data_IF_309272749927
#
_entry.id   IF_309272749927
#
_cell.length_a   1.000
_cell.length_b   1.000
_cell.length_c   1.000
_cell.angle_alpha   90.00
_cell.angle_beta   90.00
_cell.angle_gamma   90.00
#
_symmetry.space_group_name_H-M   'P 1'
#
loop_
_entity.id
_entity.type
_entity.pdbx_description
1 polymer ?
#
# COMPACT_ATOMS: atom_id res chain seq x y z
N UNK A 1 16.61 -8.51 33.74
CA UNK A 1 16.42 -8.49 32.03
C UNK A 1 15.08 -9.56 32.28
N UNK A 2 15.08 -10.81 33.00
CA UNK A 2 13.74 -12.04 32.63
C UNK A 2 12.34 -10.60 32.80
N UNK A 3 12.27 -10.13 33.60
CA UNK A 3 11.17 -9.14 34.33
C UNK A 3 10.08 -8.44 33.34
N UNK A 4 11.08 -8.06 32.40
CA UNK A 4 11.13 -7.04 31.47
C UNK A 4 10.35 -7.88 30.31
N UNK A 5 11.04 -9.02 29.87
CA UNK A 5 10.82 -9.94 28.75
C UNK A 5 9.48 -10.60 29.41
N UNK A 6 9.16 -10.76 29.76
CA UNK A 6 7.88 -11.57 30.94
C UNK A 6 6.85 -10.55 30.64
N UNK A 7 6.84 -9.43 31.11
CA UNK A 7 5.80 -8.60 30.92
C UNK A 7 5.69 -7.91 29.22
N UNK A 8 6.46 -8.33 27.79
CA UNK A 8 6.51 -8.03 26.63
C UNK A 8 5.38 -9.27 26.22
N UNK A 9 6.45 -10.73 27.10
CA UNK A 9 5.52 -11.64 26.07
C UNK A 9 3.95 -11.81 26.63
N UNK A 10 3.87 -11.28 28.44
CA UNK A 10 2.43 -11.12 28.01
C UNK A 10 1.38 -9.97 27.93
N UNK A 11 2.04 -9.11 27.05
CA UNK A 11 1.43 -7.85 26.19
C UNK A 11 1.36 -8.10 24.85
N UNK A 12 2.19 -9.31 23.90
CA UNK A 12 1.78 -10.33 22.91
C UNK A 12 0.71 -10.87 22.99
N UNK A 13 0.97 -11.90 24.14
CA UNK A 13 -0.41 -12.85 24.40
C UNK A 13 -1.83 -12.28 24.53
N UNK A 14 -1.63 -11.18 25.23
CA UNK A 14 -3.09 -10.18 25.29
C UNK A 14 -3.55 -9.94 24.18
N UNK A 15 -2.42 -9.22 23.10
CA UNK A 15 -2.99 -8.92 22.26
C UNK A 15 -3.44 -9.82 20.93
N UNK A 16 -3.21 -11.02 21.14
CA UNK A 16 -3.25 -12.34 20.65
C UNK A 16 -4.85 -12.55 21.30
N UNK A 17 -5.37 -12.91 22.30
CA UNK A 17 -6.36 -12.99 22.70
C UNK A 17 -7.71 -11.89 21.81
N UNK A 18 -6.94 -10.87 22.27
CA UNK A 18 -8.14 -9.71 20.95
C UNK A 18 -8.05 -9.66 19.83
N UNK A 19 -6.96 -10.12 19.03
CA UNK A 19 -7.20 -10.90 17.55
C UNK A 19 -7.43 -12.09 17.28
N UNK A 20 -7.52 -12.82 18.02
CA UNK A 20 -8.58 -13.80 17.80
C UNK A 20 -9.51 -14.54 18.45
N UNK A 21 -10.22 -13.31 19.60
CA UNK A 21 -11.23 -13.22 19.96
C UNK A 21 -11.45 -14.66 21.20
N UNK A 22 -9.83 -15.11 21.49
CA UNK A 22 -9.77 -15.74 22.57
C UNK A 22 -10.42 -15.38 24.06
N UNK A 23 -11.45 -15.74 24.57
CA UNK A 23 -12.23 -15.44 25.46
C UNK A 23 -12.83 -13.96 25.72
N UNK A 24 -12.56 -13.22 24.62
CA UNK A 24 -12.99 -11.85 24.26
C UNK A 24 -13.42 -11.71 22.88
N UNK A 25 -14.50 -10.95 22.66
CA UNK A 25 -14.68 -10.04 21.15
C UNK A 25 -13.77 -9.89 20.84
N UNK A 26 -13.49 -9.72 19.56
CA UNK A 26 -12.19 -9.02 18.08
C UNK A 26 -12.23 -8.23 18.65
N UNK A 27 -11.03 -7.12 18.64
CA UNK A 27 -11.11 -5.46 19.06
C UNK A 27 -9.51 -5.22 18.40
N UNK A 28 -9.33 -5.11 16.97
CA UNK A 28 -7.71 -5.07 16.17
C UNK A 28 -7.77 -3.19 16.90
N UNK A 29 -8.22 -2.07 17.35
CA UNK A 29 -7.96 -1.15 17.56
C UNK A 29 -7.24 -1.31 19.04
N UNK A 30 -7.49 -1.74 20.21
CA UNK A 30 -6.78 -2.89 21.43
C UNK A 30 -5.55 -3.46 21.49
N UNK A 31 -5.83 -4.61 20.24
CA UNK A 31 -4.67 -4.91 19.37
C UNK A 31 -3.46 -4.58 19.38
N UNK A 32 -3.64 -3.60 18.17
CA UNK A 32 -2.84 -2.58 17.69
C UNK A 32 -1.90 -1.63 19.14
N UNK A 33 -3.17 -1.59 20.19
CA UNK A 33 -2.41 -0.34 21.36
C UNK A 33 -1.30 -1.09 21.81
N UNK A 34 -2.17 -2.61 21.93
CA UNK A 34 -0.89 -3.78 22.81
C UNK A 34 0.13 -4.24 21.98
N UNK A 35 0.30 -4.55 20.66
CA UNK A 35 1.60 -4.25 19.84
C UNK A 35 2.36 -3.15 19.84
N UNK A 36 2.04 -2.20 19.64
CA UNK A 36 2.66 -0.96 19.76
C UNK A 36 3.39 -0.29 20.94
N UNK A 37 2.58 -1.08 22.07
CA UNK A 37 2.94 -0.73 23.38
C UNK A 37 4.25 -2.02 23.89
N UNK A 38 4.03 -2.75 23.19
CA UNK A 38 5.14 -4.01 23.32
C UNK A 38 6.19 -3.84 22.85
N UNK A 39 6.15 -3.32 21.09
CA UNK A 39 7.05 -2.94 20.49
C UNK A 39 8.11 -1.36 20.84
N UNK A 40 7.54 -0.71 21.08
CA UNK A 40 8.37 0.35 21.32
C UNK A 40 8.95 0.24 23.25
N UNK A 41 7.90 0.09 23.88
CA UNK A 41 8.44 -0.08 25.58
C UNK A 41 9.36 -1.06 26.08
N UNK A 42 9.43 -2.24 25.32
CA UNK A 42 10.03 -3.51 25.66
C UNK A 42 10.83 -3.83 24.52
N UNK A 43 10.87 -3.50 23.24
CA UNK A 43 11.94 -3.86 22.38
C UNK A 43 11.55 -5.30 21.73
N UNK A 44 10.35 -5.63 21.62
CA UNK A 44 10.00 -7.14 21.17
C UNK A 44 9.76 -7.47 19.85
N UNK A 45 10.68 -8.21 19.64
CA UNK A 45 10.54 -8.11 17.88
C UNK A 45 9.26 -8.79 17.55
N UNK A 46 8.41 -10.12 18.32
CA UNK A 46 7.20 -10.73 17.85
C UNK A 46 6.33 -9.50 17.61
N UNK A 47 6.43 -8.35 18.96
CA UNK A 47 5.83 -7.66 18.63
C UNK A 47 5.74 -6.32 17.65
N UNK A 48 6.58 -6.33 17.20
CA UNK A 48 7.18 -5.36 15.96
C UNK A 48 6.32 -6.45 14.64
N UNK A 49 6.50 -7.36 14.84
CA UNK A 49 6.19 -8.64 13.28
C UNK A 49 4.64 -8.27 13.17
N UNK A 50 3.72 -8.66 14.73
CA UNK A 50 2.88 -8.32 14.73
C UNK A 50 1.77 -7.52 13.81
N UNK A 51 2.54 -6.19 14.92
CA UNK A 51 2.63 -5.02 14.61
C UNK A 51 2.29 -4.92 12.70
N UNK A 52 3.45 -4.80 12.14
CA UNK A 52 3.98 -4.50 10.49
C UNK A 52 3.08 -5.55 10.13
N UNK A 53 2.19 -6.58 10.42
CA UNK A 53 1.06 -7.54 9.81
C UNK A 53 0.02 -6.72 9.79
N UNK A 54 -0.45 -6.26 10.73
CA UNK A 54 -1.87 -5.34 10.86
C UNK A 54 -1.60 -4.14 10.13
N UNK A 55 -0.64 -3.63 9.82
CA UNK A 55 -0.42 -2.65 8.99
C UNK A 55 -0.10 -3.58 7.23
N UNK A 56 0.13 -4.63 6.88
CA UNK A 56 -0.15 -5.05 5.45
C UNK A 56 -1.71 -5.07 5.37
N UNK A 57 -2.39 -5.92 6.72
CA UNK A 57 -3.69 -5.87 6.29
C UNK A 57 -4.48 -4.66 6.52
N UNK A 58 -4.62 -3.68 7.14
CA UNK A 58 -5.11 -2.65 7.75
C UNK A 58 -6.23 -2.80 8.63
N UNK A 59 -5.52 -4.08 9.97
CA UNK A 59 -6.85 -4.35 10.58
C UNK A 59 -6.67 -3.39 12.11
N UNK A 60 -7.75 -2.86 12.11
CA UNK A 60 -7.75 -1.79 13.32
C UNK A 60 -7.07 -0.30 12.42
N UNK A 61 -7.06 -0.34 11.53
CA UNK A 61 -5.92 0.67 11.01
C UNK A 61 -5.90 1.18 9.62
N UNK A 62 -5.20 2.41 9.26
CA UNK A 62 -5.04 2.46 7.90
C UNK A 62 -3.72 1.28 7.15
N UNK A 63 -4.41 0.50 6.45
CA UNK A 63 -3.10 -0.22 5.24
C UNK A 63 -2.39 0.71 4.78
N UNK A 64 -0.86 0.22 5.54
CA UNK A 64 0.65 1.01 4.88
C UNK A 64 1.62 0.33 4.30
N UNK A 65 1.68 -0.18 3.63
CA UNK A 65 2.85 -1.75 2.80
C UNK A 65 4.26 -0.50 3.49
N UNK A 66 4.50 0.49 3.33
CA UNK A 66 5.82 1.04 3.61
C UNK A 66 6.01 1.05 5.61
N UNK A 67 5.09 1.42 6.25
CA UNK A 67 5.10 1.45 7.58
C UNK A 67 4.99 -0.55 8.27
N UNK A 68 4.76 -1.39 7.60
CA UNK A 68 4.55 -2.93 7.38
C UNK A 68 6.14 -3.06 7.43
N UNK A 69 7.03 -2.54 6.10
CA UNK A 69 8.21 -3.17 5.91
C UNK A 69 9.16 -3.01 6.81
N UNK A 70 9.18 -1.16 6.94
CA UNK A 70 9.81 -0.81 8.40
C UNK A 70 9.65 -1.56 9.53
N UNK A 71 8.73 -2.19 10.19
CA UNK A 71 8.66 -2.93 11.60
C UNK A 71 8.82 -4.13 11.45
N UNK A 72 8.85 -4.60 9.93
CA UNK A 72 9.34 -6.16 9.69
C UNK A 72 11.06 -5.83 9.89
N UNK A 73 11.94 -4.86 9.21
CA UNK A 73 13.12 -4.40 8.75
C UNK A 73 13.66 -4.85 10.27
N UNK A 74 12.60 -3.65 11.47
CA UNK A 74 12.99 -3.10 12.93
C UNK A 74 13.08 -4.94 13.86
N UNK A 75 12.14 -5.26 13.32
CA UNK A 75 12.13 -6.47 14.01
C UNK A 75 12.92 -7.88 13.68
N UNK A 76 13.58 -7.91 12.18
CA UNK A 76 14.85 -8.54 11.69
C UNK A 76 15.93 -8.10 12.47
N UNK A 77 15.97 -6.81 13.05
CA UNK A 77 17.15 -6.13 13.69
C UNK A 77 17.24 -6.74 15.20
N UNK A 78 16.15 -7.02 16.06
CA UNK A 78 15.94 -7.25 17.00
C UNK A 78 16.07 -8.75 17.23
N UNK A 79 15.51 -9.65 16.96
CA UNK A 79 15.91 -10.56 16.98
C UNK A 79 16.34 -11.72 15.59
N UNK A 80 17.62 -12.11 15.63
CA UNK A 80 18.44 -12.71 14.97
C UNK A 80 17.88 -14.13 13.96
N UNK A 81 16.43 -14.93 15.41
CA UNK A 81 16.21 -16.13 14.70
C UNK A 81 15.14 -15.59 13.95
N UNK A 82 14.70 -14.26 14.20
CA UNK A 82 13.28 -14.38 13.39
C UNK A 82 13.45 -13.44 11.72
N UNK A 83 14.95 -13.63 11.16
CA UNK A 83 15.28 -13.45 9.93
C UNK A 83 14.56 -13.90 8.77
N UNK A 84 14.62 -15.14 8.98
CA UNK A 84 13.56 -16.40 8.19
C UNK A 84 12.38 -15.92 7.53
N UNK A 85 11.09 -16.07 8.83
CA UNK A 85 9.91 -15.88 8.70
C UNK A 85 9.82 -14.47 8.22
N UNK A 86 10.87 -12.96 8.91
CA UNK A 86 10.46 -12.05 8.30
C UNK A 86 10.73 -11.51 6.47
N UNK A 87 11.64 -12.41 6.15
CA UNK A 87 12.37 -12.48 4.77
C UNK A 87 11.26 -12.75 3.91
N UNK A 88 10.54 -13.87 4.37
CA UNK A 88 9.09 -14.71 3.94
C UNK A 88 8.12 -13.64 3.58
N UNK A 89 7.99 -12.60 4.93
CA UNK A 89 7.47 -11.88 4.56
C UNK A 89 7.45 -10.51 3.74
N UNK A 90 8.84 -10.24 4.21
CA UNK A 90 9.03 -9.45 3.08
C UNK A 90 8.97 -9.32 1.46
N UNK A 91 9.42 -10.62 0.89
CA UNK A 91 9.06 -11.24 0.03
C UNK A 91 7.80 -10.90 -0.88
N UNK A 92 6.81 -11.86 0.04
CA UNK A 92 5.42 -11.29 0.02
C UNK A 92 4.96 -10.52 -0.01
N UNK A 93 5.47 -9.26 0.86
CA UNK A 93 4.94 -7.87 0.71
C UNK A 93 4.79 -7.07 -0.50
N UNK A 94 6.53 -7.57 -1.27
CA UNK A 94 6.81 -6.94 -2.49
C UNK A 94 5.69 -7.49 -3.69
N UNK A 95 5.81 -8.73 -3.86
CA UNK A 95 4.57 -9.69 -4.92
C UNK A 95 3.28 -8.26 -5.00
N UNK A 96 2.78 -8.58 -3.26
CA UNK A 96 1.35 -7.98 -3.07
C UNK A 96 1.73 -6.48 -3.79
N UNK A 97 2.77 -5.94 -3.24
CA UNK A 97 3.23 -4.55 -4.09
C UNK A 97 2.84 -4.08 -5.03
N UNK A 98 3.59 -4.75 -5.85
CA UNK A 98 3.83 -5.14 -7.39
C UNK A 98 2.62 -5.59 -8.10
N UNK A 99 1.85 -6.53 -7.25
CA UNK A 99 0.51 -6.82 -8.25
C UNK A 99 -0.49 -5.85 -8.00
N UNK A 100 -0.57 -5.22 -7.05
CA UNK A 100 -1.77 -4.00 -6.55
C UNK A 100 -1.19 -2.62 -7.49
N UNK A 101 -0.24 -2.45 -8.14
CA UNK A 101 0.66 -1.40 -8.68
C UNK A 101 0.36 -1.92 -10.51
N UNK A 102 0.54 -3.59 -10.39
CA UNK A 102 0.07 -4.11 -11.88
C UNK A 102 -1.77 -3.46 -12.24
N UNK A 103 -2.63 -3.20 -11.39
CA UNK A 103 -4.15 -3.51 -11.42
C UNK A 103 -4.63 -1.88 -11.72
N UNK A 104 -3.42 -0.82 -11.01
CA UNK A 104 -3.32 0.19 -11.35
C UNK A 104 -2.52 0.71 -13.05
N UNK A 105 -3.21 0.39 -14.21
CA UNK A 105 -2.44 0.31 -15.82
C UNK A 105 -1.84 2.04 -15.75
N UNK A 106 -0.46 1.82 -15.72
CA UNK A 106 0.99 2.79 -15.72
C UNK A 106 0.07 4.24 -16.67
N UNK A 107 -1.18 3.53 -17.50
CA UNK A 107 -1.60 4.68 -18.58
C UNK A 107 -2.82 4.38 -18.24
N UNK A 108 -3.23 4.99 -17.23
CA UNK A 108 -4.49 5.36 -16.26
C UNK A 108 -5.13 6.49 -17.07
N UNK A 109 -3.85 7.76 -16.90
CA UNK A 109 -3.72 9.05 -17.63
C UNK A 109 -4.67 8.62 -19.42
N UNK A 110 -3.92 7.92 -20.04
CA UNK A 110 -4.28 8.15 -21.35
C UNK A 110 -6.11 7.39 -21.90
N UNK A 111 -6.29 6.44 -20.77
CA UNK A 111 -8.30 6.78 -20.43
C UNK A 111 -8.70 7.87 -20.35
N UNK A 112 -7.78 8.87 -18.96
CA UNK A 112 -8.58 9.73 -19.03
C UNK A 112 -8.85 11.13 -20.06
N UNK A 113 -7.67 10.90 -21.37
CA UNK A 113 -7.42 11.42 -22.17
C UNK A 113 -8.62 11.02 -23.42
N UNK A 114 -8.99 9.66 -23.57
CA UNK A 114 -10.04 9.15 -24.37
C UNK A 114 -11.45 9.88 -23.82
N UNK A 115 -11.87 9.67 -22.40
CA UNK A 115 -12.84 10.72 -22.07
C UNK A 115 -13.24 12.16 -22.61
N UNK A 116 -12.08 13.02 -22.31
CA UNK A 116 -11.69 14.02 -22.87
C UNK A 116 -11.53 14.36 -24.56
N UNK A 117 -11.63 13.31 -25.09
CA UNK A 117 -11.35 13.22 -26.92
C UNK A 117 -12.81 13.22 -27.46
N UNK A 118 -13.40 12.15 -26.49
CA UNK A 118 -14.89 11.68 -26.49
C UNK A 118 -15.37 13.05 -26.55
N UNK A 119 -15.71 13.28 -25.54
CA UNK A 119 -16.14 14.59 -25.27
C UNK A 119 -16.26 15.81 -26.30
N UNK A 120 -15.29 15.86 -27.05
CA UNK A 120 -14.81 17.29 -27.54
C UNK A 120 -14.12 16.97 -29.86
N UNK A 121 -14.41 15.64 -29.74
CA UNK A 121 -14.31 15.06 -31.31
C UNK A 121 -14.70 15.96 -32.16
N UNK A 122 -15.70 16.65 -32.48
CA UNK A 122 -16.81 17.15 -33.00
C UNK A 122 -15.38 18.76 -33.31
N UNK A 123 -15.02 19.30 -31.97
CA UNK A 123 -14.05 20.49 -32.15
C UNK A 123 -12.70 20.23 -32.48
N UNK A 124 -11.85 18.80 -32.55
CA UNK A 124 -11.02 18.70 -33.69
C UNK A 124 -11.35 18.43 -35.03
N UNK A 125 -12.97 17.46 -35.06
CA UNK A 125 -13.51 17.41 -36.71
C UNK A 125 -13.00 19.23 -37.67
N UNK A 126 -13.71 19.97 -36.78
CA UNK A 126 -13.51 20.73 -37.32
C UNK A 126 -12.32 21.72 -37.66
N UNK A 127 -11.57 21.44 -36.47
CA UNK A 127 -10.26 21.81 -36.63
C UNK A 127 -9.41 21.62 -38.01
N UNK A 128 -9.63 20.59 -38.32
CA UNK A 128 -9.16 19.43 -39.31
C UNK A 128 -9.93 19.56 -40.43
N UNK A 129 -11.11 19.98 -40.65
CA UNK A 129 -11.63 20.73 -42.04
C UNK A 129 -11.41 21.99 -41.91
N UNK A 130 -11.66 23.24 -41.34
CA UNK A 130 -10.38 24.29 -41.60
C UNK A 130 -8.98 23.70 -41.99
N UNK A 131 -8.59 23.36 -41.47
CA UNK A 131 -6.80 23.23 -42.03
C UNK A 131 -6.75 22.39 -43.40
N UNK A 132 -7.56 21.35 -43.80
CA UNK A 132 -7.79 21.21 -44.56
C UNK A 132 -7.99 21.92 -45.98
N UNK A 133 -9.31 22.60 -46.09
CA UNK A 133 -9.87 23.61 -46.33
C UNK A 133 -8.93 24.67 -46.69
N UNK A 134 -8.70 25.60 -45.50
CA UNK A 134 -7.71 26.37 -45.54
C UNK A 134 -6.53 26.15 -47.13
N UNK A 135 -6.04 25.28 -47.09
CA UNK A 135 -4.91 24.23 -47.65
C UNK A 135 -4.89 24.71 -49.30
N UNK A 136 -6.67 23.99 -49.22
CA UNK A 136 -6.49 23.70 -51.19
C UNK A 136 -6.97 25.14 -50.77
N UNK A 137 -7.51 25.95 -50.66
CA UNK A 137 -8.23 27.53 -50.87
C UNK A 137 -6.84 27.84 -51.21
N UNK A 138 -5.55 27.50 -50.82
CA UNK A 138 -4.38 28.57 -50.79
C UNK A 138 -3.47 27.95 -51.71
N UNK A 139 -4.01 26.26 -52.67
CA UNK A 139 -3.37 26.03 -53.88
C UNK A 139 -4.07 26.35 -54.96
N UNK A 140 -5.12 26.76 -54.76
CA UNK A 140 -6.43 27.01 -55.44
C UNK A 140 -5.67 28.47 -56.40
N UNK A 141 -5.30 29.79 -54.98
CA UNK A 141 -4.66 30.94 -55.36
C UNK A 141 -3.40 31.38 -56.12
N UNK A 142 -2.29 29.70 -55.66
CA UNK A 142 -1.21 29.86 -56.45
C UNK A 142 -0.95 28.99 -57.63
N UNK A 143 -2.27 28.61 -57.67
CA UNK A 143 -2.43 28.18 -59.65
C UNK A 143 -3.09 29.61 -60.43
N UNK A 144 -3.43 30.51 -60.22
CA UNK A 144 -3.49 31.62 -61.11
C UNK A 144 -2.44 32.77 -61.04
#
# INVERSE_FOLDING_TARGET
RAAAQGYSATQVKLGDSYYYGWGTNVDFKTTGALYRKASKQQYNAQAMFNLGYMHEKGLGMRKGWNLAKRLYDLAAEKNADAKIPIAIALIKLQILTKTESIKEPPYRFIFYLDESIEANWDLYLIAILTLFGLRHNLLLELQC
#
